data_IF_448061553729
#
_entry.id   IF_448061553729
#
_cell.length_a   1.000
_cell.length_b   1.000
_cell.length_c   1.000
_cell.angle_alpha   90.00
_cell.angle_beta   90.00
_cell.angle_gamma   90.00
#
_symmetry.space_group_name_H-M   'P 1'
#
loop_
_entity.id
_entity.type
_entity.pdbx_description
1 polymer ?
#
# COMPACT_ATOMS: atom_id res chain seq x y z
N UNK A 1 50.82 4.77 24.89
CA UNK A 1 49.63 5.87 25.28
C UNK A 1 48.16 4.97 24.65
N UNK A 2 47.35 4.61 25.09
CA UNK A 2 46.59 3.98 24.65
C UNK A 2 45.19 5.16 23.94
N UNK A 3 44.17 4.19 23.38
CA UNK A 3 42.98 4.51 22.90
C UNK A 3 42.69 5.35 21.93
N UNK A 4 42.09 5.56 21.04
CA UNK A 4 40.86 4.88 20.55
C UNK A 4 40.25 4.35 19.79
N UNK A 5 39.96 3.17 19.46
CA UNK A 5 38.52 2.19 18.99
C UNK A 5 37.72 2.72 19.26
N UNK A 6 36.91 3.52 18.46
CA UNK A 6 35.17 4.32 18.66
C UNK A 6 34.41 2.98 17.85
N UNK A 7 33.43 2.88 18.84
CA UNK A 7 32.42 1.86 18.59
C UNK A 7 31.14 2.93 17.92
N UNK A 8 29.96 2.62 16.97
CA UNK A 8 28.52 2.93 17.29
C UNK A 8 28.28 1.61 16.10
N UNK A 9 27.35 1.29 15.89
CA UNK A 9 26.32 0.66 16.92
C UNK A 9 25.77 -0.21 16.74
N UNK A 10 25.61 -1.49 17.50
CA UNK A 10 24.32 -2.59 17.44
C UNK A 10 23.25 -2.41 17.88
N UNK A 11 22.40 -2.42 17.52
CA UNK A 11 20.95 -3.26 17.99
C UNK A 11 19.86 -3.84 17.39
N UNK A 12 19.89 -4.91 17.03
CA UNK A 12 18.83 -5.76 17.51
C UNK A 12 18.81 -7.21 18.18
N UNK A 13 18.60 -6.38 19.98
CA UNK A 13 18.62 -7.41 20.54
C UNK A 13 19.28 -8.79 20.76
N UNK A 14 20.50 -8.80 21.52
CA UNK A 14 21.64 -10.10 20.95
C UNK A 14 20.94 -11.20 22.17
N UNK A 15 21.14 -12.27 21.70
CA UNK A 15 21.55 -13.47 22.04
C UNK A 15 22.34 -14.53 21.30
N UNK A 16 22.98 -15.15 21.16
CA UNK A 16 24.07 -15.85 20.28
C UNK A 16 22.78 -17.31 19.52
N UNK A 17 22.22 -16.87 18.73
CA UNK A 17 21.93 -18.07 18.00
C UNK A 17 22.40 -18.45 17.33
N UNK A 18 22.65 -19.71 16.99
CA UNK A 18 23.65 -20.75 16.20
C UNK A 18 23.53 -20.30 14.52
N UNK A 19 24.14 -19.05 14.54
CA UNK A 19 24.41 -18.62 12.68
C UNK A 19 24.58 -19.68 11.76
N UNK A 20 23.64 -20.25 11.49
CA UNK A 20 23.85 -20.52 9.84
C UNK A 20 23.54 -18.66 8.97
N UNK A 21 24.25 -18.18 8.30
CA UNK A 21 23.76 -16.95 7.74
C UNK A 21 22.50 -17.87 6.51
N UNK A 22 21.70 -16.97 6.86
CA UNK A 22 20.29 -16.74 6.01
C UNK A 22 21.17 -16.31 4.36
N UNK A 23 21.77 -17.28 3.72
CA UNK A 23 22.76 -16.83 2.40
C UNK A 23 21.46 -16.65 1.30
N UNK A 24 21.18 -15.73 1.24
CA UNK A 24 20.01 -14.82 0.19
C UNK A 24 20.48 -15.16 -1.23
N UNK A 25 21.71 -15.47 -1.56
CA UNK A 25 22.61 -16.00 -2.63
C UNK A 25 22.75 -17.23 -3.15
N UNK A 26 22.48 -18.01 -2.09
CA UNK A 26 21.81 -19.64 -2.46
C UNK A 26 20.39 -19.99 -3.46
N UNK A 27 19.49 -19.05 -3.04
CA UNK A 27 18.39 -18.89 -3.57
C UNK A 27 18.73 -18.59 -4.75
N UNK A 28 19.19 -17.38 -5.22
CA UNK A 28 19.16 -16.41 -6.11
C UNK A 28 19.57 -16.99 -7.01
N UNK A 29 20.91 -18.13 -6.63
CA UNK A 29 21.10 -18.71 -7.64
C UNK A 29 20.62 -19.84 -8.37
N UNK A 30 19.58 -20.34 -7.76
CA UNK A 30 19.13 -21.48 -8.25
C UNK A 30 17.90 -21.24 -9.18
N UNK A 31 17.66 -19.48 -9.33
CA UNK A 31 16.38 -18.51 -10.39
C UNK A 31 15.12 -19.24 -9.47
N UNK A 32 15.24 -19.60 -8.60
CA UNK A 32 13.93 -20.09 -7.64
C UNK A 32 13.44 -18.98 -6.85
N UNK A 33 12.82 -17.84 -6.94
CA UNK A 33 12.15 -17.14 -6.17
C UNK A 33 11.70 -18.06 -4.61
N UNK A 34 12.11 -17.56 -3.64
CA UNK A 34 11.15 -18.31 -2.52
C UNK A 34 10.03 -17.99 -2.09
N UNK A 35 9.64 -16.92 -2.64
CA UNK A 35 8.20 -16.33 -2.99
C UNK A 35 7.38 -16.53 -4.46
N UNK A 36 5.91 -17.30 -4.43
CA UNK A 36 5.11 -17.13 -5.73
C UNK A 36 4.91 -15.78 -5.30
N UNK A 37 4.13 -15.22 -6.92
CA UNK A 37 3.67 -13.79 -7.31
C UNK A 37 2.15 -14.34 -6.31
N UNK A 38 1.51 -15.02 -6.26
CA UNK A 38 0.33 -15.04 -5.16
C UNK A 38 0.26 -15.16 -4.03
N UNK A 39 1.48 -15.61 -3.19
CA UNK A 39 1.76 -15.60 -2.14
C UNK A 39 2.22 -13.87 -1.64
N UNK A 40 2.85 -13.31 -2.75
CA UNK A 40 3.01 -12.03 -2.43
C UNK A 40 2.30 -11.26 -2.57
N UNK A 41 1.17 -11.47 -3.37
CA UNK A 41 -0.01 -10.28 -3.37
C UNK A 41 -1.10 -10.55 -2.62
N UNK A 42 -0.52 -11.81 -2.05
CA UNK A 42 -1.89 -12.03 -0.54
C UNK A 42 -1.50 -11.88 0.54
N UNK A 43 0.05 -11.05 0.63
CA UNK A 43 0.94 -10.69 1.83
C UNK A 43 1.21 -9.26 1.88
N UNK A 44 0.59 -8.68 0.15
CA UNK A 44 1.01 -6.92 0.06
C UNK A 44 -0.66 -6.60 -0.67
N UNK A 45 -1.89 -7.06 0.21
CA UNK A 45 -3.28 -6.86 -0.29
C UNK A 45 -3.35 -5.89 -1.38
N UNK A 46 -2.62 -4.43 -0.94
CA UNK A 46 -3.12 -3.06 -1.72
C UNK A 46 -1.34 -2.42 -2.10
N UNK A 47 -0.99 -3.27 -3.63
CA UNK A 47 -0.21 -2.52 -3.72
C UNK A 47 -0.96 -2.55 -5.68
N UNK A 48 0.02 -1.99 -6.32
CA UNK A 48 -0.03 -2.05 -7.80
C UNK A 48 1.56 -1.89 -8.42
N UNK A 49 1.67 -2.95 -9.58
CA UNK A 49 2.62 -3.06 -10.07
C UNK A 49 2.89 -3.03 -11.39
N UNK A 50 3.36 -1.84 -12.09
CA UNK A 50 3.25 -1.13 -13.50
C UNK A 50 4.49 -0.85 -14.24
N UNK A 51 4.85 -1.12 -15.67
CA UNK A 51 5.94 -1.19 -16.25
C UNK A 51 5.92 0.54 -16.71
N UNK A 52 6.90 0.80 -17.27
CA UNK A 52 7.16 2.17 -17.62
C UNK A 52 6.42 2.63 -18.36
N UNK A 53 5.50 2.71 -18.67
CA UNK A 53 4.69 3.03 -20.12
C UNK A 53 3.24 2.99 -19.19
N UNK A 54 3.54 2.84 -17.76
CA UNK A 54 2.07 2.65 -16.17
C UNK A 54 1.12 2.26 -16.60
N UNK A 55 1.32 0.99 -17.48
CA UNK A 55 0.33 -0.35 -18.16
C UNK A 55 1.00 -1.27 -16.68
N UNK A 56 -0.52 -1.74 -15.94
CA UNK A 56 -0.42 -2.08 -15.03
C UNK A 56 0.29 -3.95 -15.56
N UNK A 57 0.43 -4.55 -14.45
CA UNK A 57 1.31 -5.78 -14.73
C UNK A 57 0.07 -6.78 -13.60
N UNK A 58 0.44 -6.36 -12.50
CA UNK A 58 -0.67 -6.81 -11.46
C UNK A 58 -0.68 -6.25 -10.31
N UNK A 59 -1.88 -6.12 -9.89
CA UNK A 59 -2.38 -5.72 -8.22
C UNK A 59 -2.69 -6.77 -6.88
N UNK A 60 -2.39 -6.56 -6.11
CA UNK A 60 -2.68 -6.80 -4.58
C UNK A 60 -4.19 -7.44 -4.59
N UNK A 61 -4.34 -8.64 -3.78
CA UNK A 61 -5.72 -9.45 -4.15
C UNK A 61 -6.74 -8.74 -3.86
N UNK A 62 -6.77 -7.37 -2.74
CA UNK A 62 -8.18 -6.67 -2.05
C UNK A 62 -8.46 -5.73 -3.31
N UNK A 63 -7.56 -4.98 -4.17
CA UNK A 63 -7.21 -4.24 -5.29
C UNK A 63 -7.93 -5.29 -6.48
N UNK A 64 -7.86 -6.18 -6.25
CA UNK A 64 -8.26 -7.05 -7.44
C UNK A 64 -9.99 -7.20 -7.41
N UNK A 65 -10.06 -7.53 -6.29
CA UNK A 65 -11.31 -8.05 -5.70
C UNK A 65 -12.23 -6.81 -5.68
N UNK A 66 -11.68 -5.55 -5.08
CA UNK A 66 -12.81 -4.06 -5.21
C UNK A 66 -12.71 -3.87 -6.47
N UNK A 67 -11.50 -3.68 -7.54
CA UNK A 67 -11.52 -3.39 -8.83
C UNK A 67 -11.43 -4.21 -9.71
N UNK A 68 -12.65 -5.22 -10.21
CA UNK A 68 -12.29 -6.55 -11.02
C UNK A 68 -12.06 -6.09 -12.40
N UNK A 69 -12.59 -4.94 -12.76
CA UNK A 69 -11.85 -4.61 -14.07
C UNK A 69 -10.73 -3.99 -14.49
N UNK A 70 -10.14 -4.18 -13.37
CA UNK A 70 -8.72 -3.74 -13.57
C UNK A 70 -7.92 -5.19 -14.25
N UNK A 71 -7.46 -5.10 -15.69
CA UNK A 71 -6.98 -6.37 -16.12
C UNK A 71 -5.06 -5.51 -16.28
N UNK A 72 -4.69 -6.94 -16.01
CA UNK A 72 -2.70 -6.88 -16.25
C UNK A 72 -2.55 -7.08 -17.81
N UNK A 73 -1.39 -6.06 -18.08
CA UNK A 73 -1.26 -6.26 -19.47
C UNK A 73 -2.07 -4.96 -20.49
N UNK A 74 -3.03 -4.15 -19.63
CA UNK A 74 -4.76 -3.73 -20.50
C UNK A 74 -4.54 -2.41 -19.87
N UNK A 75 -4.76 -2.39 -18.58
CA UNK A 75 -5.25 -1.00 -17.97
C UNK A 75 -4.02 -0.58 -17.54
N UNK A 76 -4.32 1.05 -17.48
CA UNK A 76 -3.40 1.77 -17.24
C UNK A 76 -3.14 2.49 -15.87
N UNK A 77 -2.23 2.35 -14.87
CA UNK A 77 -2.41 3.58 -13.86
C UNK A 77 -2.98 4.97 -13.88
N UNK A 78 -2.54 5.48 -14.90
CA UNK A 78 -3.72 6.78 -15.01
C UNK A 78 -5.16 6.71 -15.20
N UNK A 79 -5.62 5.32 -15.83
CA UNK A 79 -7.06 4.95 -15.66
C UNK A 79 -7.51 4.36 -14.28
N UNK A 80 -7.10 4.21 -13.29
CA UNK A 80 -7.36 3.80 -12.25
C UNK A 80 -7.06 4.59 -10.94
N UNK A 81 -5.92 5.38 -10.91
CA UNK A 81 -5.56 6.25 -9.89
C UNK A 81 -5.45 7.94 -10.39
N UNK A 82 -5.58 8.37 -9.98
CA UNK A 82 -5.22 10.17 -9.62
C UNK A 82 -4.36 10.45 -8.65
N UNK A 83 -3.01 11.21 -9.06
CA UNK A 83 -1.87 11.50 -8.44
C UNK A 83 -2.31 12.76 -7.86
N UNK A 84 -2.58 12.89 -5.97
CA UNK A 84 -2.90 13.93 -5.03
C UNK A 84 -1.40 14.10 -4.47
N UNK A 85 -0.65 13.61 -4.16
CA UNK A 85 0.83 14.08 -3.88
C UNK A 85 1.64 13.30 -3.93
N UNK A 86 3.05 13.58 -4.27
CA UNK A 86 3.51 15.12 -4.90
C UNK A 86 2.70 15.58 -6.11
N UNK A 87 2.49 17.08 -6.23
CA UNK A 87 1.33 17.49 -6.99
C UNK A 87 2.58 17.83 -8.03
N UNK A 88 2.76 16.47 -9.31
CA UNK A 88 3.75 16.37 -10.02
C UNK A 88 2.75 15.60 -11.22
N UNK A 89 2.94 15.80 -12.71
CA UNK A 89 2.77 14.84 -13.58
C UNK A 89 2.68 13.28 -13.03
N UNK A 90 1.82 12.77 -13.69
CA UNK A 90 1.56 11.34 -13.51
C UNK A 90 2.28 10.62 -14.71
N UNK A 91 3.92 10.43 -14.50
CA UNK A 91 4.83 9.51 -15.77
C UNK A 91 6.05 8.80 -14.52
N UNK A 92 6.37 7.95 -15.11
CA UNK A 92 7.29 6.85 -15.01
C UNK A 92 8.63 7.93 -14.52
N UNK A 93 8.96 8.89 -15.30
CA UNK A 93 9.72 9.49 -15.27
C UNK A 93 9.92 10.99 -13.67
N UNK A 94 8.58 11.18 -13.36
CA UNK A 94 8.25 11.97 -12.47
C UNK A 94 8.04 10.85 -10.89
N UNK A 95 7.45 10.14 -11.52
CA UNK A 95 7.40 8.88 -10.34
C UNK A 95 8.96 8.36 -9.82
N UNK A 96 10.04 8.33 -10.41
CA UNK A 96 11.24 7.95 -10.49
C UNK A 96 12.13 9.03 -9.86
N UNK A 97 12.21 10.54 -10.20
CA UNK A 97 12.84 11.95 -9.60
C UNK A 97 11.98 11.76 -8.31
N UNK A 98 11.16 11.43 -8.16
CA UNK A 98 10.45 11.78 -6.76
C UNK A 98 10.33 10.37 -5.87
N UNK A 99 11.80 9.31 -5.93
CA UNK A 99 11.46 8.19 -5.64
C UNK A 99 11.38 8.07 -3.97
N UNK A 100 12.20 9.02 -3.51
CA UNK A 100 11.77 8.68 -2.18
C UNK A 100 11.07 9.63 -1.23
N UNK A 101 10.00 10.26 -2.40
CA UNK A 101 8.46 10.53 -1.43
C UNK A 101 7.58 9.60 -1.18
N UNK A 102 6.28 10.33 -0.37
CA UNK A 102 5.08 9.67 0.01
C UNK A 102 4.49 9.98 -0.83
N UNK A 103 4.19 8.65 -1.96
CA UNK A 103 2.70 9.22 -2.50
C UNK A 103 1.24 9.25 -1.95
N UNK A 104 0.33 9.72 -2.73
CA UNK A 104 -0.96 9.54 -2.18
C UNK A 104 -1.65 9.74 -3.86
N UNK A 105 -2.49 8.75 -3.97
CA UNK A 105 -2.93 8.27 -4.70
C UNK A 105 -4.93 8.78 -4.34
N UNK A 106 -5.75 8.91 -5.11
CA UNK A 106 -6.38 9.02 -5.33
C UNK A 106 -7.43 7.70 -6.06
N UNK A 107 -8.40 6.89 -5.52
CA UNK A 107 -8.57 5.90 -6.57
C UNK A 107 -10.14 6.34 -7.51
N UNK A 108 -10.32 6.20 -8.64
CA UNK A 108 -10.75 6.39 -9.56
C UNK A 108 -12.14 5.75 -9.46
N UNK A 109 -13.63 6.65 -9.29
CA UNK A 109 -14.66 6.10 -9.36
C UNK A 109 -15.12 4.99 -10.98
N UNK A 110 -15.53 3.67 -11.05
CA UNK A 110 -15.62 3.68 -12.23
C UNK A 110 -17.50 3.89 -12.47
N UNK A 111 -17.43 4.22 -13.38
CA UNK A 111 -19.07 4.70 -13.56
C UNK A 111 -19.91 3.63 -14.33
N UNK A 112 -19.54 2.06 -13.74
CA UNK A 112 -20.05 1.26 -13.38
C UNK A 112 -21.30 0.90 -11.58
N UNK A 113 -19.97 1.44 -10.89
CA UNK A 113 -20.38 1.29 -9.28
C UNK A 113 -21.50 2.47 -8.69
N UNK A 114 -21.68 3.62 -9.72
CA UNK A 114 -23.19 4.40 -9.55
C UNK A 114 -24.37 4.42 -9.91
N UNK A 115 -24.20 3.09 -10.80
CA UNK A 115 -25.30 2.43 -11.23
C UNK A 115 -26.52 1.45 -9.90
N UNK A 116 -25.47 0.84 -8.87
CA UNK A 116 -26.08 0.12 -8.18
C UNK A 116 -26.67 0.27 -6.75
N UNK A 117 -26.69 2.31 -6.73
CA UNK A 117 -26.56 2.45 -5.22
C UNK A 117 -27.62 3.50 -5.73
N UNK A 118 -28.95 3.37 -6.19
CA UNK A 118 -30.15 3.76 -5.88
C UNK A 118 -30.94 3.13 -4.89
N UNK A 119 -30.27 3.94 -3.20
CA UNK A 119 -31.55 3.63 -2.31
C UNK A 119 -32.02 4.37 -2.35
N UNK A 120 -33.27 4.22 -2.52
CA UNK A 120 -34.61 5.32 -2.17
C UNK A 120 -34.53 5.59 -1.52
N UNK A 121 -34.26 6.75 -0.60
CA UNK A 121 -34.27 7.50 0.32
C UNK A 121 -33.76 8.84 0.26
N UNK A 122 -35.17 10.04 0.38
CA UNK A 122 -34.82 11.49 1.16
C UNK A 122 -34.18 11.81 1.56
N UNK A 123 -33.33 13.01 0.87
CA UNK A 123 -31.91 13.90 1.84
C UNK A 123 -30.28 13.51 1.40
N UNK A 124 -29.78 14.77 0.83
CA UNK A 124 -28.12 14.04 0.40
C UNK A 124 -28.12 13.44 0.12
N UNK A 125 -27.53 13.52 -1.38
CA UNK A 125 -26.50 13.11 -2.16
C UNK A 125 -25.08 12.75 -1.15
N UNK A 126 -24.99 11.32 -0.58
CA UNK A 126 -23.73 11.64 0.40
C UNK A 126 -22.50 10.76 -1.15
N UNK A 127 -22.02 12.12 -1.46
CA UNK A 127 -20.99 11.75 -2.20
C UNK A 127 -19.85 10.29 -1.64
N UNK A 128 -19.84 9.51 -2.48
CA UNK A 128 -19.14 8.48 -2.37
C UNK A 128 -17.46 9.09 -2.01
N UNK A 129 -17.12 9.00 -0.86
CA UNK A 129 -15.69 9.36 -0.16
C UNK A 129 -14.67 8.46 -0.91
N UNK A 130 -14.67 8.80 -2.24
CA UNK A 130 -13.35 8.50 -2.99
C UNK A 130 -12.09 7.68 -2.13
N UNK A 131 -11.98 6.06 -2.46
CA UNK A 131 -10.95 5.69 -1.39
C UNK A 131 -9.02 6.22 -1.68
N UNK A 132 -8.43 6.96 -0.80
CA UNK A 132 -7.55 7.31 -0.55
C UNK A 132 -6.72 6.02 -0.68
N UNK A 133 -4.95 6.28 -1.02
CA UNK A 133 -3.99 5.08 -0.78
C UNK A 133 -2.64 6.19 -0.65
N UNK A 134 -2.17 5.83 0.42
CA UNK A 134 -0.98 6.63 0.53
C UNK A 134 0.14 5.27 0.83
N UNK A 135 1.38 5.36 -0.38
CA UNK A 135 2.67 4.46 -0.10
C UNK A 135 3.69 5.01 -0.63
N UNK A 136 4.63 3.98 -0.88
CA UNK A 136 6.15 4.23 -1.91
C UNK A 136 5.87 3.65 -2.76
N UNK A 137 6.90 3.96 -3.63
CA UNK A 137 7.45 3.90 -4.76
C UNK A 137 8.63 2.34 -4.62
N UNK A 138 8.59 1.31 -5.27
CA UNK A 138 9.58 0.37 -5.04
C UNK A 138 9.74 -0.63 -6.07
N UNK A 139 11.02 -0.22 -6.81
CA UNK A 139 11.90 -0.70 -8.31
C UNK A 139 12.27 -1.64 -8.15
N UNK A 140 12.13 -3.08 -9.22
CA UNK A 140 12.15 -3.80 -9.46
C UNK A 140 12.74 -4.21 -10.83
N UNK A 141 13.39 -5.27 -10.96
CA UNK A 141 14.28 -6.01 -12.11
C UNK A 141 14.98 -4.78 -13.17
N UNK A 142 15.89 -4.04 -12.48
CA UNK A 142 16.85 -3.24 -13.08
C UNK A 142 15.61 -1.77 -13.39
N UNK A 143 14.92 -1.64 -12.59
CA UNK A 143 14.03 -0.70 -12.90
C UNK A 143 12.98 -0.63 -13.75
N UNK A 144 13.06 -1.76 -14.59
CA UNK A 144 12.15 -1.48 -15.32
C UNK A 144 9.90 -1.54 -15.25
N UNK A 145 10.10 -1.83 -13.80
CA UNK A 145 9.09 -2.09 -12.59
C UNK A 145 8.37 -1.70 -11.79
N UNK A 146 7.53 -0.91 -11.54
CA UNK A 146 7.58 0.13 -10.15
C UNK A 146 6.08 -0.70 -9.34
N UNK A 147 6.79 -1.20 -8.28
CA UNK A 147 5.43 -1.76 -7.34
C UNK A 147 4.97 -0.35 -6.16
N UNK A 148 3.98 0.04 -6.02
CA UNK A 148 3.72 1.17 -5.54
C UNK A 148 2.84 0.27 -4.49
N UNK A 149 3.81 0.09 -3.07
CA UNK A 149 3.04 -0.67 -1.61
C UNK A 149 2.48 0.40 -0.79
N UNK A 150 1.56 0.48 -1.03
CA UNK A 150 0.33 0.66 -0.05
C UNK A 150 -0.71 0.99 1.18
N UNK A 151 -1.01 1.62 1.63
CA UNK A 151 -2.04 1.57 3.08
C UNK A 151 -3.07 2.29 3.00
N UNK A 152 -4.90 1.86 3.48
CA UNK A 152 -5.69 3.35 3.13
C UNK A 152 -5.06 4.54 4.07
N UNK A 153 -5.18 5.35 3.15
CA UNK A 153 -5.47 6.89 3.77
C UNK A 153 -6.78 7.15 4.81
N UNK A 154 -6.53 6.67 5.56
CA UNK A 154 -7.52 6.80 6.71
C UNK A 154 -6.82 6.66 8.01
N UNK A 155 -7.47 7.64 9.24
CA UNK A 155 -7.04 7.58 10.62
C UNK A 155 -7.72 7.65 12.12
N UNK A 156 -9.37 7.56 11.66
CA UNK A 156 -9.95 7.07 12.29
C UNK A 156 -11.45 6.39 12.11
N UNK A 157 -11.61 5.51 12.51
CA UNK A 157 -13.42 5.03 12.58
C UNK A 157 -14.43 5.22 11.76
N UNK A 158 -14.44 6.43 12.14
CA UNK A 158 -15.34 7.45 11.12
C UNK A 158 -14.78 7.54 9.80
N UNK A 159 -13.42 7.98 9.40
CA UNK A 159 -12.95 8.01 8.08
C UNK A 159 -13.22 6.60 7.67
N UNK A 160 -13.18 5.28 8.10
CA UNK A 160 -13.37 4.04 7.32
C UNK A 160 -15.03 4.04 7.40
N UNK A 161 -15.92 4.09 8.06
CA UNK A 161 -17.70 4.66 7.94
C UNK A 161 -17.74 5.46 7.06
N UNK A 162 -17.23 6.68 6.49
CA UNK A 162 -17.57 7.33 5.49
C UNK A 162 -17.47 7.24 4.67
N UNK A 163 -16.70 6.28 4.13
CA UNK A 163 -15.57 5.29 3.06
C UNK A 163 -16.82 4.46 2.65
N UNK A 164 -17.67 3.58 3.42
CA UNK A 164 -17.89 2.20 3.35
C UNK A 164 -16.53 1.12 3.26
N UNK A 165 -16.03 1.37 4.55
CA UNK A 165 -14.31 0.80 4.48
C UNK A 165 -14.51 -0.38 5.80
N UNK A 166 -13.86 -1.43 5.68
CA UNK A 166 -14.09 -2.00 7.40
C UNK A 166 -12.27 -2.54 7.56
N UNK A 167 -12.30 -2.08 9.15
CA UNK A 167 -10.95 -2.84 9.74
C UNK A 167 -10.86 -4.02 8.76
N UNK A 168 -10.85 -5.33 8.69
CA UNK A 168 -11.21 -6.34 8.30
C UNK A 168 -10.13 -6.50 6.55
N UNK A 169 -10.73 -4.78 6.14
CA UNK A 169 -9.78 -4.56 4.52
C UNK A 169 -8.52 -4.53 4.84
N UNK A 170 -7.96 -3.65 5.69
CA UNK A 170 -7.16 -3.23 6.05
C UNK A 170 -5.99 -4.57 6.76
N UNK A 171 -4.97 -4.74 6.31
CA UNK A 171 -3.82 -5.96 6.26
C UNK A 171 -3.16 -5.96 7.87
N UNK A 172 -2.88 -7.39 8.59
CA UNK A 172 -3.22 -7.32 9.98
C UNK A 172 -1.69 -7.24 10.43
N UNK A 173 -0.41 -6.59 9.57
CA UNK A 173 0.30 -6.21 10.03
C UNK A 173 0.21 -5.09 9.30
N UNK A 174 -0.45 -3.74 8.51
CA UNK A 174 -0.51 -2.55 8.75
C UNK A 174 -0.56 -1.88 9.98
N UNK A 175 0.58 -0.87 10.45
CA UNK A 175 0.36 0.21 11.36
C UNK A 175 -0.47 1.40 11.41
N UNK A 176 -1.30 1.69 10.21
CA UNK A 176 -2.26 2.24 10.42
C UNK A 176 -3.89 1.51 11.08
N UNK A 177 -4.07 0.14 10.64
CA UNK A 177 -4.80 -0.47 11.31
C UNK A 177 -4.77 -0.73 12.95
N UNK A 178 -3.29 -0.46 13.70
CA UNK A 178 -3.16 -0.72 14.80
C UNK A 178 -3.50 0.91 15.50
N UNK A 179 -3.22 1.80 14.55
CA UNK A 179 -3.17 3.29 14.96
C UNK A 179 -4.60 3.57 14.98
N UNK A 180 -5.81 3.90 14.29
CA UNK A 180 -7.14 3.22 14.06
C UNK A 180 -7.66 2.47 15.08
N UNK A 181 -7.86 1.71 15.86
CA UNK A 181 -7.63 1.06 16.91
C UNK A 181 -7.32 1.60 18.32
N UNK A 182 -5.92 1.92 18.44
CA UNK A 182 -5.44 2.85 19.29
C UNK A 182 -5.79 4.28 19.59
N UNK A 183 -6.46 5.13 18.43
CA UNK A 183 -6.83 6.30 18.34
C UNK A 183 -8.79 5.91 18.91
N UNK A 184 -8.98 5.21 18.62
CA UNK A 184 -10.48 4.45 18.84
C UNK A 184 -10.95 4.03 20.85
N UNK A 185 -9.97 3.42 20.64
CA UNK A 185 -9.26 3.11 22.29
C UNK A 185 -9.40 4.37 23.49
N UNK A 186 -8.41 5.21 22.46
CA UNK A 186 -8.20 6.27 23.74
C UNK A 186 -9.52 7.12 23.87
N UNK A 187 -10.02 7.62 22.52
CA UNK A 187 -11.47 8.20 22.36
C UNK A 187 -12.39 7.54 23.76
N UNK A 188 -12.24 6.64 24.19
CA UNK A 188 -13.64 5.73 24.64
C UNK A 188 -13.24 5.71 26.17
N UNK A 189 -12.05 5.86 26.07
CA UNK A 189 -11.02 6.29 27.76
C UNK A 189 -11.75 7.79 28.22
N UNK A 190 -11.66 8.40 26.90
CA UNK A 190 -11.75 10.23 27.50
C UNK A 190 -13.11 10.53 28.03
N UNK A 191 -14.30 9.70 27.22
CA UNK A 191 -15.54 10.01 27.53
C UNK A 191 -16.26 9.31 28.56
N UNK A 192 -15.61 8.53 28.99
CA UNK A 192 -15.93 7.51 30.33
C UNK A 192 -15.06 8.55 31.73
N UNK A 193 -14.64 9.73 31.91
CA UNK A 193 -14.23 10.41 32.63
C UNK A 193 -14.66 11.53 33.20
#
# INVERSE_FOLDING_TARGET
VETSANTTSKAITSKPVTNVPLDFNTVYKSGQSVMKLEDFCDAFPHHFCFNRDLVLEHVGTYIKKAYPWIKGGETRLVDVLDLIHPEIPLTYDSIRAFRNSLFVFQMKESAEQTAGTTVTGSGTASASMSVMLKGSMVYVHDNNYVVFVCSLNVTTVRDLLDRNLFISDMQRHDSTRDLIMLNQSRMSQVELK
#
